data_IF_158127092326
#
_entry.id   IF_158127092326
#
_cell.length_a   1.000
_cell.length_b   1.000
_cell.length_c   1.000
_cell.angle_alpha   90.00
_cell.angle_beta   90.00
_cell.angle_gamma   90.00
#
_symmetry.space_group_name_H-M   'P 1'
#
loop_
_entity.id
_entity.type
_entity.pdbx_description
1 polymer ?
#
# COMPACT_ATOMS: atom_id res chain seq x y z
N UNK A 1 18.80 4.04 -0.81
CA UNK A 1 18.58 4.94 0.58
C UNK A 1 19.60 5.46 1.11
N UNK A 2 19.57 7.05 0.93
CA UNK A 2 20.21 7.82 1.59
C UNK A 2 20.22 8.29 3.27
N UNK A 3 20.96 8.27 3.85
CA UNK A 3 20.96 8.39 5.47
C UNK A 3 22.03 9.98 5.40
N UNK A 4 21.42 11.04 6.34
CA UNK A 4 22.64 11.42 7.15
C UNK A 4 22.40 11.33 8.89
N UNK A 5 23.57 11.74 9.60
CA UNK A 5 23.43 11.90 10.81
C UNK A 5 23.82 13.07 11.22
N UNK A 6 22.25 13.23 12.32
CA UNK A 6 22.25 14.86 12.77
C UNK A 6 23.57 15.10 13.45
N UNK A 7 23.71 16.50 14.59
CA UNK A 7 24.47 17.02 15.48
C UNK A 7 24.55 16.35 16.78
N UNK A 8 23.68 15.38 17.24
CA UNK A 8 23.25 14.29 18.49
C UNK A 8 23.59 13.09 17.99
N UNK A 9 24.28 12.71 16.61
CA UNK A 9 23.96 11.30 16.29
C UNK A 9 23.21 10.56 15.44
N UNK A 10 22.03 10.87 15.58
CA UNK A 10 20.48 10.14 15.31
C UNK A 10 20.85 10.16 13.47
N UNK A 11 20.29 9.15 13.08
CA UNK A 11 20.62 8.42 11.73
C UNK A 11 19.36 9.00 11.40
N UNK A 12 19.19 10.05 10.12
CA UNK A 12 17.83 10.36 9.90
C UNK A 12 18.41 9.86 8.23
N UNK A 13 17.24 8.99 7.90
CA UNK A 13 16.48 9.23 6.28
C UNK A 13 16.30 10.39 5.64
N UNK A 14 16.58 10.09 3.96
CA UNK A 14 16.96 11.65 3.44
C UNK A 14 15.96 11.07 2.38
N UNK A 15 14.84 11.76 2.21
CA UNK A 15 13.78 11.58 0.63
C UNK A 15 14.89 12.38 -0.30
N UNK A 16 14.74 11.44 -1.10
CA UNK A 16 15.66 11.68 -2.70
C UNK A 16 15.15 11.97 -3.75
N UNK A 17 15.34 11.89 -5.22
CA UNK A 17 14.41 11.14 -6.34
C UNK A 17 13.39 12.03 -6.35
N UNK A 18 13.69 13.89 -6.57
CA UNK A 18 11.81 14.09 -7.00
C UNK A 18 11.86 15.19 -8.75
N UNK A 19 13.14 14.03 -9.64
CA UNK A 19 12.96 14.07 -10.69
C UNK A 19 11.87 14.09 -10.92
N UNK A 20 11.04 12.70 -10.74
CA UNK A 20 9.45 12.85 -11.28
C UNK A 20 8.38 13.68 -9.84
N UNK A 21 8.82 14.22 -8.99
CA UNK A 21 7.75 15.01 -8.32
C UNK A 21 7.32 15.98 -8.86
N UNK A 22 6.25 16.13 -8.32
CA UNK A 22 5.34 17.36 -8.97
C UNK A 22 4.13 18.00 -8.25
N UNK A 23 4.80 19.09 -8.26
CA UNK A 23 3.63 20.48 -7.33
C UNK A 23 2.16 19.85 -7.47
N UNK A 24 1.48 20.02 -6.13
CA UNK A 24 0.24 19.80 -6.02
C UNK A 24 -0.37 20.73 -6.60
N UNK A 25 -0.32 22.18 -6.93
CA UNK A 25 -0.86 23.27 -7.42
C UNK A 25 -1.03 22.97 -8.54
N UNK A 26 0.07 22.84 -9.60
CA UNK A 26 0.27 21.67 -11.08
C UNK A 26 -0.77 20.80 -11.34
N UNK A 27 -1.83 19.54 -10.13
CA UNK A 27 -2.10 19.28 -10.20
C UNK A 27 -4.19 19.70 -9.91
N UNK A 28 -3.99 20.95 -9.23
CA UNK A 28 -5.09 21.34 -8.99
C UNK A 28 -5.55 21.88 -10.48
N UNK A 29 -4.72 22.61 -11.26
CA UNK A 29 -4.22 23.46 -12.38
C UNK A 29 -4.53 22.04 -13.61
N UNK A 30 -4.32 20.86 -13.33
CA UNK A 30 -5.13 20.30 -14.61
C UNK A 30 -3.90 19.80 -15.69
N UNK A 31 -2.56 20.65 -15.34
CA UNK A 31 -1.68 20.29 -16.23
C UNK A 31 -0.30 18.76 -16.21
N UNK A 32 -1.20 17.98 -15.38
CA UNK A 32 0.06 16.87 -15.51
C UNK A 32 0.56 16.30 -16.73
N UNK A 33 2.06 16.89 -17.08
CA UNK A 33 2.55 16.28 -18.18
C UNK A 33 1.95 14.84 -18.27
N UNK A 34 1.35 14.16 -20.01
CA UNK A 34 0.80 12.67 -20.07
C UNK A 34 2.47 11.73 -19.86
N UNK A 35 3.46 12.23 -20.44
CA UNK A 35 4.53 11.98 -19.75
C UNK A 35 4.99 11.11 -18.88
N UNK A 36 4.61 11.79 -17.65
CA UNK A 36 4.69 11.25 -16.00
C UNK A 36 3.60 10.04 -15.91
N UNK A 37 2.57 9.93 -16.20
CA UNK A 37 1.29 8.99 -16.15
C UNK A 37 1.40 7.70 -16.43
N UNK A 38 1.51 7.12 -15.25
CA UNK A 38 1.81 5.77 -14.72
C UNK A 38 3.56 5.32 -14.00
N UNK A 39 3.83 6.16 -14.18
CA UNK A 39 5.53 6.37 -13.76
C UNK A 39 5.67 5.48 -12.34
N UNK A 40 6.74 5.84 -11.86
CA UNK A 40 7.18 4.73 -10.58
C UNK A 40 7.55 3.24 -10.41
N UNK A 41 8.08 2.76 -10.08
CA UNK A 41 8.67 1.41 -9.77
C UNK A 41 7.28 0.19 -9.57
N UNK A 42 7.05 -0.30 -10.30
CA UNK A 42 6.04 -1.19 -10.26
C UNK A 42 5.41 -1.82 -8.37
N UNK A 43 6.66 -2.47 -7.98
CA UNK A 43 6.39 -2.58 -6.41
C UNK A 43 5.65 -1.26 -6.02
N UNK A 44 6.02 -0.26 -6.08
CA UNK A 44 5.51 0.67 -5.18
C UNK A 44 4.18 1.52 -5.16
N UNK A 45 4.17 1.41 -7.21
CA UNK A 45 2.93 2.16 -7.77
C UNK A 45 1.79 1.74 -6.83
N UNK A 46 1.06 2.98 -6.88
CA UNK A 46 -0.15 2.71 -6.40
C UNK A 46 -1.57 1.48 -6.88
N UNK A 47 -2.13 0.87 -6.38
CA UNK A 47 -2.97 -0.01 -7.09
C UNK A 47 -3.87 0.29 -8.25
N UNK A 48 -4.57 1.08 -7.84
CA UNK A 48 -5.53 2.42 -9.11
C UNK A 48 -4.31 2.66 -10.20
N UNK A 49 -3.13 3.26 -10.19
CA UNK A 49 -2.30 3.60 -11.62
C UNK A 49 -1.47 2.20 -11.89
N UNK A 50 -1.97 1.02 -11.06
CA UNK A 50 -0.97 -0.06 -11.14
C UNK A 50 -2.55 -0.99 -12.02
N UNK A 51 -3.31 -0.75 -11.92
CA UNK A 51 -4.70 -0.91 -12.97
C UNK A 51 -4.61 -0.56 -14.42
N UNK A 52 -4.66 0.96 -14.13
CA UNK A 52 -4.83 2.11 -14.94
C UNK A 52 -3.68 2.78 -15.23
N UNK A 53 -2.72 2.86 -16.13
CA UNK A 53 -1.80 4.17 -15.77
C UNK A 53 -2.60 5.46 -16.04
N UNK A 54 -3.61 5.58 -16.79
CA UNK A 54 -4.09 6.72 -17.42
C UNK A 54 -5.02 7.51 -16.23
N UNK A 55 -5.30 7.23 -15.20
CA UNK A 55 -5.50 7.96 -14.27
C UNK A 55 -4.85 8.94 -13.40
N UNK A 56 -5.29 9.75 -13.44
CA UNK A 56 -4.45 11.06 -12.88
C UNK A 56 -3.94 10.83 -11.94
N UNK A 57 -2.75 11.33 -11.32
CA UNK A 57 -2.00 11.32 -10.10
C UNK A 57 -2.89 12.08 -8.70
N UNK A 58 -2.68 10.84 -7.75
CA UNK A 58 -3.54 11.52 -6.33
C UNK A 58 -2.51 11.55 -5.44
N UNK A 59 -2.88 12.21 -4.70
CA UNK A 59 -2.01 12.10 -3.46
C UNK A 59 -2.00 11.42 -2.22
N UNK A 60 -2.54 10.15 -2.09
CA UNK A 60 -2.67 9.42 -1.42
C UNK A 60 -1.93 8.40 -2.19
N UNK A 61 -1.97 8.05 -3.58
CA UNK A 61 -0.94 7.57 -4.09
C UNK A 61 0.03 7.08 -3.82
N UNK A 62 1.00 8.45 -3.20
CA UNK A 62 2.55 8.47 -2.53
C UNK A 62 2.33 7.97 -1.54
N UNK A 63 1.27 7.93 -0.25
CA UNK A 63 0.54 7.57 0.71
C UNK A 63 0.76 5.95 0.57
N UNK A 64 -0.41 5.36 -0.58
CA UNK A 64 0.40 3.88 -0.66
C UNK A 64 1.35 3.05 -0.88
N UNK A 65 2.02 4.13 -1.50
CA UNK A 65 3.40 3.68 -2.12
C UNK A 65 4.68 4.04 -0.67
N UNK A 66 4.32 4.64 -0.02
CA UNK A 66 4.77 4.84 1.64
C UNK A 66 4.38 3.44 2.50
N UNK A 67 3.22 2.64 2.22
CA UNK A 67 2.69 1.64 3.08
C UNK A 67 3.21 0.64 2.27
N UNK A 68 3.92 0.30 0.70
CA UNK A 68 4.42 -0.41 0.48
C UNK A 68 6.05 -0.71 0.47
N UNK A 69 6.66 0.77 1.19
CA UNK A 69 8.16 0.46 1.14
C UNK A 69 7.80 0.55 2.40
N UNK A 70 6.98 0.67 3.27
CA UNK A 70 7.31 -0.05 4.73
C UNK A 70 7.16 -1.20 4.67
N UNK A 71 6.09 -2.16 4.48
CA UNK A 71 5.93 -3.71 4.37
C UNK A 71 7.49 -4.09 3.84
N UNK A 72 7.90 -3.49 2.49
CA UNK A 72 9.00 -4.14 1.88
C UNK A 72 10.07 -3.76 2.84
N UNK A 73 10.70 -2.75 3.53
CA UNK A 73 10.92 -2.70 4.90
C UNK A 73 11.56 -3.33 6.10
N UNK A 74 10.16 -3.80 6.41
CA UNK A 74 9.90 -4.67 7.59
C UNK A 74 9.65 -5.95 7.42
N UNK A 75 9.34 -6.19 5.86
CA UNK A 75 8.60 -7.37 5.77
C UNK A 75 9.42 -8.52 5.23
N UNK A 76 10.22 -9.84 5.55
CA UNK A 76 9.50 -10.70 5.08
C UNK A 76 8.00 -11.36 5.48
N UNK A 77 7.17 -11.48 4.37
CA UNK A 77 6.07 -11.53 4.92
C UNK A 77 5.69 -12.92 3.97
N UNK A 78 5.39 -13.98 4.94
CA UNK A 78 4.77 -15.16 4.51
C UNK A 78 3.42 -15.04 4.70
N UNK A 79 2.58 -15.06 3.78
CA UNK A 79 0.69 -14.85 4.31
C UNK A 79 0.66 -16.74 3.92
N UNK A 80 0.31 -17.14 4.49
CA UNK A 80 -0.24 -18.41 4.72
C UNK A 80 -2.21 -18.05 4.95
N UNK A 81 -3.05 -18.06 4.07
CA UNK A 81 -3.87 -18.16 4.36
C UNK A 81 -4.18 -19.82 4.69
N UNK A 82 -5.13 -19.87 5.86
CA UNK A 82 -5.37 -21.32 6.95
C UNK A 82 -6.20 -21.69 5.94
N UNK A 83 -5.80 -22.58 5.24
CA UNK A 83 -6.83 -23.24 4.03
C UNK A 83 -8.45 -23.76 4.65
N UNK A 84 -9.37 -22.81 4.45
CA UNK A 84 -10.68 -23.49 5.15
C UNK A 84 -11.20 -24.68 4.33
N UNK A 85 -11.25 -25.87 4.43
CA UNK A 85 -11.54 -26.88 4.07
C UNK A 85 -13.27 -26.14 3.20
N UNK A 86 -13.17 -26.45 2.18
CA UNK A 86 -14.29 -26.50 1.49
C UNK A 86 -15.28 -27.06 1.29
N UNK A 87 -16.98 -26.93 1.60
CA UNK A 87 -18.39 -28.10 1.82
C UNK A 87 -17.84 -29.28 0.84
N UNK A 88 -17.13 -29.10 -0.03
CA UNK A 88 -16.59 -29.88 -1.18
C UNK A 88 -15.57 -30.85 -1.01
N UNK A 89 -14.38 -30.61 -0.09
CA UNK A 89 -13.62 -31.48 0.07
C UNK A 89 -12.05 -30.59 -0.50
N UNK A 90 -12.11 -29.75 -1.23
CA UNK A 90 -11.10 -29.43 -1.82
C UNK A 90 -10.20 -28.28 -1.33
N UNK A 91 -8.91 -28.25 -0.94
CA UNK A 91 -8.04 -27.27 -0.51
C UNK A 91 -8.14 -25.90 -1.26
N UNK A 92 -8.86 -24.93 -0.42
CA UNK A 92 -8.83 -23.61 -0.50
C UNK A 92 -7.26 -23.46 -0.62
N UNK A 93 -6.41 -23.66 -1.17
CA UNK A 93 -4.66 -22.97 -1.09
C UNK A 93 -4.31 -22.12 -1.41
N UNK A 94 -4.72 -21.22 -0.72
CA UNK A 94 -4.17 -19.66 -1.01
C UNK A 94 -2.85 -19.46 -0.23
N UNK A 95 -2.05 -19.83 -0.63
CA UNK A 95 -0.59 -19.77 -0.47
C UNK A 95 0.01 -18.58 -1.13
N UNK A 96 0.20 -17.84 -0.34
CA UNK A 96 0.66 -16.59 -0.93
C UNK A 96 2.19 -16.15 -0.17
N UNK A 97 2.99 -16.29 -1.07
CA UNK A 97 4.52 -16.50 -0.81
C UNK A 97 5.00 -15.36 -0.22
N UNK A 98 6.14 -15.08 0.73
CA UNK A 98 7.01 -14.16 1.24
C UNK A 98 7.52 -13.50 0.28
N UNK A 99 7.73 -13.84 -1.17
CA UNK A 99 7.97 -13.57 -2.82
C UNK A 99 7.12 -12.41 -3.25
N UNK A 100 6.46 -11.72 -2.68
CA UNK A 100 5.31 -11.03 -3.74
C UNK A 100 5.71 -9.85 -3.73
N UNK A 101 6.53 -9.07 -2.97
CA UNK A 101 6.76 -7.58 -3.02
C UNK A 101 8.03 -7.67 -3.87
N UNK A 102 9.45 -8.73 -3.77
CA UNK A 102 9.66 -8.16 -4.93
C UNK A 102 9.61 -9.08 -6.26
N UNK A 103 8.44 -9.85 -6.48
CA UNK A 103 8.40 -10.46 -7.50
C UNK A 103 7.26 -9.80 -8.02
N UNK A 104 7.12 -8.39 -7.76
CA UNK A 104 6.25 -7.10 -8.39
C UNK A 104 7.01 -6.37 -9.87
N UNK A 105 8.12 -6.29 -9.25
CA UNK A 105 9.17 -5.87 -10.20
C UNK A 105 9.04 -6.21 -11.83
N UNK A 106 8.68 -7.38 -12.41
CA UNK A 106 8.50 -7.76 -13.32
C UNK A 106 7.05 -8.50 -13.91
N UNK A 107 5.88 -8.54 -13.21
CA UNK A 107 4.56 -9.90 -12.91
C UNK A 107 3.59 -8.44 -14.11
N UNK A 108 2.77 -8.97 -14.39
CA UNK A 108 1.32 -8.45 -15.81
C UNK A 108 0.38 -8.97 -14.17
N UNK A 109 0.30 -9.83 -13.06
CA UNK A 109 -0.02 -9.88 -11.98
C UNK A 109 0.11 -9.23 -10.70
N UNK A 110 0.98 -8.16 -10.79
CA UNK A 110 0.83 -7.34 -9.91
C UNK A 110 0.04 -6.49 -8.96
N UNK A 111 -1.12 -5.77 -9.90
CA UNK A 111 -2.59 -5.51 -9.70
C UNK A 111 -3.46 -6.50 -9.10
N UNK A 112 -3.31 -7.61 -9.26
CA UNK A 112 -3.90 -8.81 -8.70
C UNK A 112 -3.38 -9.08 -7.60
N UNK A 113 -2.49 -9.29 -7.30
CA UNK A 113 -1.37 -9.03 -5.95
C UNK A 113 -2.03 -8.25 -5.11
N UNK A 114 -1.72 -6.85 -5.57
CA UNK A 114 -2.16 -5.93 -4.53
C UNK A 114 -3.28 -5.47 -4.13
N UNK A 115 -4.13 -6.02 -4.93
CA UNK A 115 -5.58 -6.01 -4.62
C UNK A 115 -6.04 -7.27 -3.93
N UNK A 116 -5.15 -8.32 -3.79
CA UNK A 116 -5.53 -9.37 -2.80
C UNK A 116 -4.86 -9.13 -1.68
N UNK A 117 -3.72 -8.38 -1.43
CA UNK A 117 -3.28 -7.93 -0.17
C UNK A 117 -4.17 -7.09 0.74
N UNK A 118 -4.53 -6.34 0.12
CA UNK A 118 -5.40 -4.89 -0.01
C UNK A 118 -7.09 -6.06 1.01
N UNK A 119 -7.32 -6.88 -0.27
CA UNK A 119 -8.68 -7.42 0.56
C UNK A 119 -8.73 -8.50 1.61
N UNK A 120 -7.66 -9.35 1.43
CA UNK A 120 -7.08 -10.18 2.50
C UNK A 120 -7.36 -9.29 4.27
N UNK A 121 -6.91 -8.28 4.64
CA UNK A 121 -7.24 -7.58 5.67
C UNK A 121 -8.46 -7.46 6.35
N UNK A 122 -9.65 -7.24 5.08
CA UNK A 122 -10.97 -7.15 5.32
C UNK A 122 -12.00 -8.07 6.05
N UNK A 123 -11.85 -9.31 5.50
CA UNK A 123 -12.55 -11.05 5.65
C UNK A 123 -12.60 -11.54 6.45
N UNK A 124 -11.63 -11.19 7.89
CA UNK A 124 -11.01 -11.44 8.86
C UNK A 124 -10.15 -12.03 8.99
N UNK A 125 -9.63 -12.66 7.57
CA UNK A 125 -8.02 -12.95 7.39
C UNK A 125 -6.92 -12.27 7.90
N UNK A 126 -7.39 -11.28 8.40
CA UNK A 126 -6.18 -10.28 8.65
C UNK A 126 -5.44 -11.05 9.95
N UNK A 127 -6.19 -12.03 10.59
CA UNK A 127 -5.20 -12.75 11.67
C UNK A 127 -4.81 -13.75 10.69
N UNK A 128 -4.67 -14.04 9.54
CA UNK A 128 -4.58 -15.07 9.08
C UNK A 128 -3.15 -15.15 8.15
N UNK A 129 -2.74 -13.32 7.94
CA UNK A 129 -1.62 -12.74 7.65
C UNK A 129 -0.85 -12.73 8.88
N UNK A 130 0.14 -13.99 8.76
CA UNK A 130 1.18 -13.93 9.59
C UNK A 130 2.43 -13.06 9.08
N UNK A 131 2.18 -11.48 9.60
CA UNK A 131 3.74 -10.39 9.44
C UNK A 131 4.60 -11.69 10.43
N UNK A 132 5.93 -12.11 9.46
CA UNK A 132 7.10 -11.76 10.21
C UNK A 132 7.44 -11.06 10.86
N UNK A 133 7.33 -11.66 12.35
CA UNK A 133 7.83 -10.82 13.05
C UNK A 133 9.32 -9.84 12.78
N UNK A 134 8.68 -8.35 12.69
CA UNK A 134 9.76 -7.36 12.06
C UNK A 134 11.05 -7.66 12.83
N UNK A 135 12.59 -7.20 11.92
CA UNK A 135 13.44 -7.54 12.56
C UNK A 135 12.95 -6.31 13.26
N UNK A 136 14.14 -7.14 14.74
CA UNK A 136 14.23 -6.54 16.20
C UNK A 136 13.76 -4.87 16.24
N UNK A 137 14.67 -3.72 15.22
CA UNK A 137 14.65 -2.38 15.05
C UNK A 137 12.98 -1.78 14.61
N UNK A 138 12.57 -2.75 14.23
CA UNK A 138 10.99 -3.02 13.51
C UNK A 138 9.76 -3.39 14.49
N UNK A 139 9.88 -3.59 15.14
CA UNK A 139 8.45 -4.00 16.28
C UNK A 139 7.99 -3.22 16.39
N UNK A 140 8.30 -1.83 16.90
CA UNK A 140 7.37 -0.31 17.13
C UNK A 140 6.58 -0.33 15.83
N UNK A 141 6.91 -0.46 14.54
CA UNK A 141 6.35 -0.23 13.29
C UNK A 141 5.39 -1.14 13.00
N UNK A 142 5.23 -2.43 13.57
CA UNK A 142 4.41 -3.43 12.90
C UNK A 142 2.84 -3.22 13.37
N UNK A 143 2.97 -2.60 14.65
CA UNK A 143 1.08 -1.94 14.56
C UNK A 143 0.59 -1.17 13.87
N UNK A 144 1.49 -0.05 13.64
CA UNK A 144 0.96 1.20 12.47
C UNK A 144 0.85 0.67 11.48
N UNK A 145 2.03 0.12 10.84
CA UNK A 145 1.70 -0.95 9.53
C UNK A 145 0.53 -1.26 8.87
N UNK A 146 -0.10 -2.63 10.30
CA UNK A 146 -1.01 -3.40 10.09
C UNK A 146 -2.40 -1.99 10.08
N UNK A 147 -2.52 -1.07 11.46
CA UNK A 147 -3.36 0.16 10.88
C UNK A 147 -3.43 0.88 9.81
N UNK A 148 -2.20 1.48 9.02
CA UNK A 148 -2.09 1.96 7.81
C UNK A 148 -2.67 0.68 6.67
N UNK A 149 -2.38 -0.70 6.82
CA UNK A 149 -2.84 -1.57 5.80
C UNK A 149 -4.64 -1.74 5.81
N UNK A 150 -4.92 -1.72 7.20
CA UNK A 150 -6.16 -1.48 7.29
C UNK A 150 -7.07 -0.67 6.77
N UNK A 151 -6.48 0.77 7.02
CA UNK A 151 -6.99 1.63 6.54
C UNK A 151 -7.13 1.98 4.90
N UNK A 152 -6.15 1.43 4.22
CA UNK A 152 -6.22 1.07 2.86
C UNK A 152 -7.42 -0.05 2.19
N UNK A 153 -7.44 -1.06 3.45
CA UNK A 153 -8.07 -2.01 2.82
C UNK A 153 -10.16 -1.20 2.86
N UNK A 154 -10.15 -0.80 4.07
CA UNK A 154 -11.52 -0.33 4.37
C UNK A 154 -11.96 1.12 3.38
N UNK A 155 -10.70 1.54 2.78
CA UNK A 155 -10.91 2.55 1.81
C UNK A 155 -11.30 1.87 0.92
N UNK A 156 -10.28 1.13 0.54
CA UNK A 156 -11.32 0.61 -1.41
C UNK A 156 -12.09 -0.05 -0.89
N UNK A 157 -12.75 -1.12 0.25
CA UNK A 157 -13.97 -1.65 0.30
C UNK A 157 -15.39 -0.34 0.17
N UNK A 158 -14.87 0.75 1.11
CA UNK A 158 -15.71 1.79 0.97
C UNK A 158 -16.54 2.42 -0.20
N UNK A 159 -14.73 2.41 -1.21
CA UNK A 159 -15.28 2.88 -2.65
C UNK A 159 -15.89 1.89 -3.41
N UNK A 160 -15.41 0.34 -3.40
CA UNK A 160 -16.78 -0.30 -4.26
C UNK A 160 -18.30 -0.78 -3.77
N UNK A 161 -18.22 0.00 -2.85
CA UNK A 161 -19.94 0.55 -1.89
C UNK A 161 -20.58 1.09 -2.28
N UNK A 162 -19.79 1.89 -2.42
CA UNK A 162 -20.39 3.83 -2.89
C UNK A 162 -20.81 3.66 -4.55
N UNK A 163 -19.27 2.91 -5.29
CA UNK A 163 -19.73 2.88 -6.21
C UNK A 163 -21.16 1.78 -6.87
N UNK A 164 -21.56 0.51 -5.82
CA UNK A 164 -22.46 -0.36 -6.36
C UNK A 164 -23.73 0.69 -6.29
N UNK A 165 -23.98 1.78 -5.16
CA UNK A 165 -24.81 2.27 -4.61
C UNK A 165 -24.86 3.46 -5.40
N UNK A 166 -23.96 3.92 -6.72
CA UNK A 166 -24.04 4.99 -7.40
C UNK A 166 -24.15 6.67 -6.69
N UNK A 167 -23.07 5.90 -5.44
CA UNK A 167 -22.46 7.61 -4.35
C UNK A 167 -21.59 8.09 -4.72
N UNK A 168 -21.55 9.53 -4.64
CA UNK A 168 -20.50 10.05 -5.22
C UNK A 168 -19.40 9.82 -3.94
N UNK A 169 -18.13 9.83 -4.57
CA UNK A 169 -16.70 8.65 -3.26
C UNK A 169 -15.66 9.84 -3.54
N UNK A 170 -15.06 10.21 -2.36
CA UNK A 170 -14.05 10.62 -2.28
C UNK A 170 -12.44 10.02 -2.74
N UNK A 171 -12.32 9.46 -4.21
CA UNK A 171 -10.76 8.78 -4.34
C UNK A 171 -9.71 9.46 -4.24
N UNK A 172 -10.12 11.17 -3.77
CA UNK A 172 -8.21 11.60 -3.12
C UNK A 172 -7.82 10.95 -1.89
N UNK A 173 -8.65 10.14 -1.13
CA UNK A 173 -8.28 10.26 0.09
C UNK A 173 -8.62 9.02 0.94
N UNK A 174 -9.66 8.21 -0.62
CA UNK A 174 -10.23 7.01 -0.03
C UNK A 174 -11.35 7.15 0.85
N UNK A 175 -12.00 7.88 0.74
CA UNK A 175 -13.18 8.52 1.79
C UNK A 175 -12.94 8.65 3.34
N UNK A 176 -11.64 9.29 3.21
CA UNK A 176 -10.97 10.11 4.46
C UNK A 176 -10.11 9.19 5.03
N UNK A 177 -9.98 7.63 4.49
CA UNK A 177 -9.33 7.00 5.36
C UNK A 177 -7.75 6.51 5.17
N UNK A 178 -7.25 7.21 4.02
CA UNK A 178 -5.92 7.30 3.62
C UNK A 178 -5.57 8.99 3.65
N UNK A 179 -5.09 9.37 4.78
CA UNK A 179 -4.42 10.88 4.54
C UNK A 179 -3.37 10.78 5.27
N UNK A 180 -2.34 12.08 5.05
CA UNK A 180 -0.98 12.44 5.77
C UNK A 180 -1.07 11.88 7.85
N UNK A 181 -2.13 12.49 8.29
CA UNK A 181 -2.67 12.82 9.48
C UNK A 181 -2.89 11.44 10.13
N UNK A 182 -3.68 10.40 9.59
CA UNK A 182 -4.08 9.44 9.67
C UNK A 182 -2.74 8.22 9.76
N UNK A 183 -2.03 7.99 8.56
CA UNK A 183 -0.82 7.18 8.82
C UNK A 183 0.29 7.71 9.71
N UNK A 184 0.46 8.87 10.07
CA UNK A 184 1.00 9.55 11.23
C UNK A 184 0.84 9.20 12.21
N UNK A 185 -0.58 8.92 12.57
CA UNK A 185 -0.93 8.36 14.01
C UNK A 185 -0.85 7.11 13.74
N UNK A 186 -0.83 6.31 13.30
CA UNK A 186 -0.67 5.15 13.37
C UNK A 186 0.72 4.47 14.00
N UNK A 187 1.92 5.48 13.39
CA UNK A 187 2.98 5.07 13.28
C UNK A 187 3.23 5.61 15.11
N UNK A 188 3.09 6.73 15.39
CA UNK A 188 3.65 7.35 16.78
C UNK A 188 2.52 6.14 18.19
N UNK A 189 2.21 5.12 17.85
CA UNK A 189 1.59 3.94 19.01
C UNK A 189 2.87 3.55 19.16
#
# INVERSE_FOLDING_TARGET
MMYREAPDGTVLGVLIDFEMAWDVRDLEDGRLPKALQGTGQQPFRALDITKDKTLPHQYRYDLEAFVYSLLFLVGRYDFYATPQPSADGRETTLQLYCDTLLDWWDQPEAAARKEALILAMDDGRAKDLKMLEPLSGFKTVGKGLRDMVDALSQGYLSRALALKEGERFDDATLGGRVTYDRLLAAMDQ
#
